data_IF_199987704103
#
_entry.id   IF_199987704103
#
_cell.length_a   1.000
_cell.length_b   1.000
_cell.length_c   1.000
_cell.angle_alpha   90.00
_cell.angle_beta   90.00
_cell.angle_gamma   90.00
#
_symmetry.space_group_name_H-M   'P 1'
#
loop_
_entity.id
_entity.type
_entity.pdbx_description
1 polymer ?
#
# COMPACT_ATOMS: atom_id res chain seq x y z
N UNK A 1 17.15 -0.27 -12.37
CA UNK A 1 17.18 0.85 -11.55
C UNK A 1 16.10 0.20 -10.55
N UNK A 2 16.98 0.21 -8.93
CA UNK A 2 15.72 -0.05 -7.70
C UNK A 2 15.54 0.97 -7.18
N UNK A 3 14.49 1.81 -6.60
CA UNK A 3 14.38 2.31 -5.91
C UNK A 3 13.44 2.11 -4.66
N UNK A 4 13.71 2.88 -3.53
CA UNK A 4 13.38 2.43 -2.16
C UNK A 4 12.09 3.65 -2.01
N UNK A 5 11.05 3.60 -0.79
CA UNK A 5 10.71 4.67 -0.67
C UNK A 5 10.02 4.18 0.53
N UNK A 6 9.75 4.81 1.81
CA UNK A 6 8.54 4.92 3.07
C UNK A 6 7.53 4.21 2.91
N UNK A 7 6.84 4.03 2.75
CA UNK A 7 5.37 3.57 2.78
C UNK A 7 4.07 4.18 3.71
N UNK A 8 3.08 4.40 3.07
CA UNK A 8 2.11 4.68 3.97
C UNK A 8 1.22 4.18 3.79
N UNK A 9 0.91 3.13 4.75
CA UNK A 9 -0.89 2.30 4.53
C UNK A 9 -1.85 2.92 4.90
N UNK A 10 -2.87 2.77 3.53
CA UNK A 10 -4.26 3.60 3.75
C UNK A 10 -5.71 2.48 3.75
N UNK A 11 -6.41 2.50 4.13
CA UNK A 11 -7.40 1.51 4.07
C UNK A 11 -8.60 2.36 3.08
N UNK A 12 -9.10 1.67 1.61
CA UNK A 12 -9.95 2.05 0.98
C UNK A 12 -11.35 0.91 1.33
N UNK A 13 -12.12 1.58 0.73
CA UNK A 13 -13.29 0.70 0.75
C UNK A 13 -13.91 0.99 -0.62
N UNK A 14 -14.52 0.02 -1.80
CA UNK A 14 -14.97 -0.05 -2.87
C UNK A 14 -16.54 0.51 -2.55
N UNK A 15 -17.12 0.75 -3.17
CA UNK A 15 -18.93 1.12 -3.31
C UNK A 15 -19.21 -0.40 -3.20
N UNK A 16 -18.92 -1.77 -3.39
CA UNK A 16 -18.93 -2.84 -3.31
C UNK A 16 -19.02 -4.02 -1.50
N UNK A 17 -18.29 -2.67 -0.94
CA UNK A 17 -17.34 -3.06 0.10
C UNK A 17 -16.43 -3.88 0.33
N UNK A 18 -15.82 -3.95 -1.19
CA UNK A 18 -14.78 -4.74 -0.77
C UNK A 18 -13.47 -3.75 -0.61
N UNK A 19 -12.82 -4.04 0.40
CA UNK A 19 -11.57 -3.50 1.19
C UNK A 19 -10.31 -3.30 0.65
N UNK A 20 -9.61 -2.38 0.25
CA UNK A 20 -7.83 -2.79 -0.32
C UNK A 20 -7.14 -1.83 0.67
N UNK A 21 -5.98 -2.10 0.54
CA UNK A 21 -4.80 -0.98 1.52
C UNK A 21 -3.77 -0.57 0.12
N UNK A 22 -4.02 1.02 0.09
CA UNK A 22 -2.93 1.91 -0.63
C UNK A 22 -1.93 1.58 0.35
N UNK A 23 -1.01 1.73 -0.61
CA UNK A 23 0.59 1.87 -0.39
C UNK A 23 1.09 3.02 -1.15
N UNK A 24 0.80 4.18 -0.13
CA UNK A 24 0.89 5.54 -0.31
C UNK A 24 2.59 5.77 -0.08
N UNK A 25 3.06 6.63 -0.94
CA UNK A 25 4.73 7.17 -0.28
C UNK A 25 4.51 8.76 -1.28
N UNK A 26 5.22 9.53 -0.01
CA UNK A 26 5.73 11.02 -0.29
C UNK A 26 6.86 10.62 -0.76
N UNK A 27 7.18 11.28 -2.23
CA UNK A 27 7.68 10.88 -3.02
C UNK A 27 9.01 11.93 -2.55
N UNK A 28 10.52 11.72 -2.17
CA UNK A 28 11.37 12.28 -1.61
C UNK A 28 12.85 11.66 -2.60
N UNK A 29 11.93 10.49 -3.46
CA UNK A 29 13.53 10.42 -4.45
C UNK A 29 12.84 10.56 -6.02
N UNK A 30 14.20 10.83 -6.75
CA UNK A 30 13.81 11.19 -8.14
C UNK A 30 13.60 9.65 -8.80
N UNK A 31 12.47 9.55 -9.74
CA UNK A 31 12.39 8.15 -10.46
C UNK A 31 11.22 7.29 -9.95
N UNK A 32 10.10 7.72 -8.67
CA UNK A 32 9.90 6.74 -7.98
C UNK A 32 8.44 7.20 -9.22
N UNK A 33 7.69 5.69 -9.44
CA UNK A 33 6.49 6.41 -10.49
C UNK A 33 5.61 7.17 -9.53
N UNK A 34 4.54 7.85 -10.54
CA UNK A 34 3.52 8.79 -9.25
C UNK A 34 2.55 7.92 -9.72
N UNK A 35 2.27 6.53 -9.33
CA UNK A 35 0.80 5.26 -9.96
C UNK A 35 0.54 4.88 -8.63
N UNK A 36 -0.65 4.63 -8.39
CA UNK A 36 -1.30 4.08 -7.02
C UNK A 36 -1.22 2.20 -7.33
N UNK A 37 -0.72 2.19 -5.83
CA UNK A 37 0.06 0.72 -5.62
C UNK A 37 -1.12 0.26 -4.39
N UNK A 38 -2.06 -0.83 -4.56
CA UNK A 38 -2.74 -1.39 -3.54
C UNK A 38 -2.32 -2.98 -3.38
N UNK A 39 -3.00 -3.40 -2.36
CA UNK A 39 -3.33 -4.83 -1.74
C UNK A 39 -4.60 -4.69 -1.80
N UNK A 40 -5.33 -5.95 -2.59
CA UNK A 40 -6.56 -6.30 -1.91
C UNK A 40 -6.48 -7.48 -1.20
N UNK A 41 -7.80 -7.33 -0.07
CA UNK A 41 -8.42 -8.08 0.65
C UNK A 41 -8.95 -9.15 0.40
N UNK A 42 -9.30 -10.26 0.60
CA UNK A 42 -10.54 -11.26 0.84
C UNK A 42 -11.49 -10.94 1.03
N UNK A 43 -12.68 -11.32 -0.17
CA UNK A 43 -14.27 -10.96 0.05
C UNK A 43 -14.59 -11.13 1.15
N UNK A 44 -15.24 -10.49 2.21
CA UNK A 44 -15.99 -10.21 3.26
C UNK A 44 -14.93 -9.96 4.71
N UNK A 45 -13.39 -9.23 4.07
CA UNK A 45 -12.87 -8.56 5.24
C UNK A 45 -13.60 -7.40 5.98
N UNK A 46 -13.83 -7.51 6.88
CA UNK A 46 -14.60 -6.11 7.48
C UNK A 46 -13.75 -5.01 7.74
N UNK A 47 -13.92 -3.86 7.70
CA UNK A 47 -12.84 -2.79 7.38
C UNK A 47 -12.30 -2.42 9.04
N UNK A 48 -12.50 -3.01 9.92
CA UNK A 48 -11.96 -3.04 11.16
C UNK A 48 -10.86 -4.41 11.09
N UNK A 49 -10.97 -5.34 10.19
CA UNK A 49 -9.67 -6.29 9.88
C UNK A 49 -8.59 -5.77 8.79
N UNK A 50 -9.37 -4.65 8.27
CA UNK A 50 -8.34 -4.24 7.21
C UNK A 50 -7.76 -3.13 7.94
N UNK A 51 -8.49 -2.22 8.76
CA UNK A 51 -7.56 -1.33 9.60
C UNK A 51 -6.32 -2.41 10.15
N UNK A 52 -6.62 -3.43 10.66
CA UNK A 52 -5.77 -4.27 11.79
C UNK A 52 -4.54 -4.60 10.96
N UNK A 53 -4.87 -5.34 9.74
CA UNK A 53 -3.55 -5.22 8.64
C UNK A 53 -2.89 -4.11 8.22
N UNK A 54 -3.76 -3.04 7.93
CA UNK A 54 -3.20 -1.82 7.42
C UNK A 54 -2.08 -1.69 8.44
N UNK A 55 -2.47 -1.80 10.26
CA UNK A 55 -1.72 -1.18 11.04
C UNK A 55 -0.31 -2.44 11.50
N UNK A 56 -0.90 -3.79 11.14
CA UNK A 56 0.39 -4.44 11.19
C UNK A 56 1.51 -4.25 9.74
N UNK A 57 1.09 -4.28 8.87
CA UNK A 57 1.58 -3.33 7.89
C UNK A 57 2.77 -2.25 7.99
N UNK A 58 2.58 -1.14 8.92
CA UNK A 58 2.83 -0.08 8.77
C UNK A 58 3.68 -0.62 10.07
N UNK A 59 3.59 -1.14 10.98
CA UNK A 59 4.72 -1.31 12.27
C UNK A 59 5.66 -2.16 11.96
N UNK A 60 5.72 -2.76 10.45
CA UNK A 60 6.55 -4.51 10.49
C UNK A 60 7.22 -4.16 8.76
N UNK A 61 7.06 -2.99 8.17
CA UNK A 61 7.22 -2.86 6.84
C UNK A 61 8.20 -1.56 6.67
N UNK A 62 9.25 -1.43 6.52
CA UNK A 62 10.35 -0.13 6.63
C UNK A 62 10.14 0.39 5.31
N UNK A 63 10.43 -0.46 3.96
CA UNK A 63 11.07 0.29 2.76
C UNK A 63 9.80 -0.64 1.78
N UNK A 64 9.28 -0.03 1.08
CA UNK A 64 8.13 -0.39 -0.16
C UNK A 64 9.69 -0.29 -1.36
N UNK A 65 10.08 -1.38 -2.16
CA UNK A 65 10.89 -1.29 -3.25
C UNK A 65 10.66 -1.36 -4.47
N UNK A 66 10.78 -0.48 -5.57
CA UNK A 66 10.28 -0.87 -7.25
C UNK A 66 11.71 -1.11 -7.86
N UNK A 67 11.70 -2.09 -8.97
CA UNK A 67 12.82 -1.80 -9.64
C UNK A 67 12.23 -2.12 -11.03
N UNK A 68 12.63 -1.00 -12.01
CA UNK A 68 12.17 -1.19 -13.40
C UNK A 68 12.81 -2.12 -14.04
N UNK A 69 12.39 -3.27 -14.64
CA UNK A 69 13.23 -4.37 -15.34
C UNK A 69 12.75 -3.91 -16.62
N UNK A 70 12.80 -3.25 -17.30
CA UNK A 70 13.01 -2.47 -18.84
C UNK A 70 13.11 -1.31 -18.86
#
# INVERSE_FOLDING_TARGET
MTLRAKPIFRVHQHESRESWIEIAYWSNDDGMPMDLFGLDLPQGTTFEKAQEVAAFLRENIEYFTYTKTT
#
